data_IF_430749907220
#
_entry.id   IF_430749907220
#
_cell.length_a   1.000
_cell.length_b   1.000
_cell.length_c   1.000
_cell.angle_alpha   90.00
_cell.angle_beta   90.00
_cell.angle_gamma   90.00
#
_symmetry.space_group_name_H-M   'P 1'
#
loop_
_entity.id
_entity.type
_entity.pdbx_description
1 polymer ?
#
# COMPACT_ATOMS: atom_id res chain seq x y z
N UNK A 1 15.21 6.43 24.41
CA UNK A 1 16.08 4.77 24.25
C UNK A 1 14.29 4.09 23.62
N UNK A 2 14.89 3.87 22.02
CA UNK A 2 13.50 3.72 21.33
C UNK A 2 14.03 2.90 19.86
N UNK A 3 13.56 1.80 19.88
CA UNK A 3 12.88 0.84 18.60
C UNK A 3 14.20 0.03 17.71
N UNK A 4 15.07 -0.99 18.23
CA UNK A 4 15.91 -1.43 17.67
C UNK A 4 15.18 -3.11 17.26
N UNK A 5 13.91 -3.04 17.95
CA UNK A 5 13.25 -4.66 17.99
C UNK A 5 12.05 -4.89 16.90
N UNK A 6 12.29 -4.03 16.12
CA UNK A 6 11.34 -4.21 14.50
C UNK A 6 11.40 -5.28 13.62
N UNK A 7 12.86 -5.28 13.17
CA UNK A 7 13.56 -6.08 12.26
C UNK A 7 13.39 -8.06 12.54
N UNK A 8 13.93 -8.53 13.65
CA UNK A 8 13.80 -10.01 13.94
C UNK A 8 12.63 -10.05 14.24
N UNK A 9 11.17 -9.50 14.13
CA UNK A 9 9.57 -10.49 14.64
C UNK A 9 9.18 -10.64 13.48
N UNK A 10 9.43 -9.67 12.49
CA UNK A 10 8.12 -9.96 11.17
C UNK A 10 8.07 -10.62 10.28
N UNK A 11 9.39 -10.83 10.15
CA UNK A 11 10.22 -11.76 9.23
C UNK A 11 9.05 -13.67 9.72
N UNK A 12 9.33 -13.89 11.32
CA UNK A 12 9.25 -14.82 11.61
C UNK A 12 7.67 -15.12 11.45
N UNK A 13 6.84 -13.68 12.16
CA UNK A 13 5.49 -13.67 12.34
C UNK A 13 5.12 -13.97 10.75
N UNK A 14 5.17 -13.58 9.78
CA UNK A 14 5.03 -13.66 8.83
C UNK A 14 5.24 -15.22 7.86
N UNK A 15 6.29 -15.96 8.37
CA UNK A 15 6.44 -17.42 8.52
C UNK A 15 5.66 -18.10 9.26
N UNK A 16 5.11 -18.09 10.00
CA UNK A 16 4.05 -18.82 11.04
C UNK A 16 2.71 -18.38 10.83
N UNK A 17 2.29 -17.41 10.34
CA UNK A 17 1.17 -17.19 9.56
C UNK A 17 0.99 -17.90 8.49
N UNK A 18 1.78 -18.19 7.53
CA UNK A 18 1.98 -18.60 6.28
C UNK A 18 2.28 -20.26 6.47
N UNK A 19 1.90 -20.82 7.72
CA UNK A 19 1.45 -22.25 7.93
C UNK A 19 0.13 -22.28 7.48
N UNK A 20 -0.98 -21.30 7.63
CA UNK A 20 -2.19 -22.00 7.44
C UNK A 20 -2.68 -21.83 6.21
N UNK A 21 -3.31 -22.76 5.35
CA UNK A 21 -4.04 -23.23 4.23
C UNK A 21 -4.62 -21.95 3.75
N UNK A 22 -3.97 -21.53 2.61
CA UNK A 22 -4.23 -20.01 1.81
C UNK A 22 -3.91 -18.78 2.15
N UNK A 23 -3.06 -19.01 3.32
CA UNK A 23 -2.44 -17.28 4.15
C UNK A 23 -0.62 -17.69 3.16
N UNK A 24 -0.87 -16.81 2.35
CA UNK A 24 0.62 -16.13 1.32
C UNK A 24 1.33 -15.12 2.26
N UNK A 25 2.35 -15.09 2.46
CA UNK A 25 3.03 -13.57 2.70
C UNK A 25 2.13 -12.46 2.47
N UNK A 26 1.54 -12.21 1.51
CA UNK A 26 0.64 -10.90 1.18
C UNK A 26 -1.06 -11.17 2.07
N UNK A 27 -1.24 -12.17 2.45
CA UNK A 27 -2.49 -11.97 3.37
C UNK A 27 -1.95 -12.52 4.76
N UNK A 28 -0.41 -12.91 5.26
CA UNK A 28 -0.53 -12.87 6.85
C UNK A 28 0.04 -10.87 6.82
N UNK A 29 0.84 -10.54 5.69
CA UNK A 29 1.13 -9.08 5.85
C UNK A 29 -0.54 -8.05 6.09
N UNK A 30 -1.41 -8.75 5.81
CA UNK A 30 -2.89 -8.01 6.06
C UNK A 30 -2.86 -7.94 7.26
N UNK A 31 -3.05 -9.24 7.60
CA UNK A 31 -3.00 -9.79 9.73
C UNK A 31 -1.88 -8.72 10.33
N UNK A 32 -1.16 -8.85 9.89
CA UNK A 32 0.28 -8.33 10.75
C UNK A 32 -0.24 -6.80 10.71
N UNK A 33 -0.57 -5.75 9.26
CA UNK A 33 -0.61 -4.65 9.34
C UNK A 33 -2.05 -3.77 10.21
N UNK A 34 -3.13 -4.74 10.20
CA UNK A 34 -4.12 -4.59 11.03
C UNK A 34 -4.00 -4.98 12.77
N UNK A 35 -3.14 -5.34 13.19
CA UNK A 35 -2.89 -6.35 14.18
C UNK A 35 -1.37 -4.82 15.08
N UNK A 36 -0.31 -4.82 14.29
CA UNK A 36 0.56 -4.26 14.52
C UNK A 36 1.27 -2.92 13.77
N UNK A 37 0.24 -1.97 13.03
CA UNK A 37 0.25 -1.28 12.37
C UNK A 37 1.14 -0.34 12.37
N UNK A 38 2.28 -0.03 13.09
CA UNK A 38 3.65 0.72 13.47
C UNK A 38 4.59 -0.01 12.92
N UNK A 39 4.74 -1.05 12.91
CA UNK A 39 5.89 -2.14 12.38
C UNK A 39 5.60 -2.67 10.58
N UNK A 40 4.34 -3.32 10.53
CA UNK A 40 3.74 -3.77 9.58
C UNK A 40 2.91 -3.46 9.09
N UNK A 41 3.79 -2.53 7.59
CA UNK A 41 2.88 -2.72 6.44
C UNK A 41 2.10 -3.45 5.85
N UNK A 42 1.19 -3.48 5.36
CA UNK A 42 0.12 -4.85 4.42
C UNK A 42 0.80 -4.07 3.24
N UNK A 43 1.25 -6.17 2.32
CA UNK A 43 1.94 -5.77 1.01
C UNK A 43 0.57 -5.85 0.34
N UNK A 44 0.15 -4.76 -0.39
CA UNK A 44 -1.04 -4.29 -1.54
C UNK A 44 0.29 -3.87 -2.75
N UNK A 45 -0.44 -4.32 -3.64
CA UNK A 45 0.36 -4.51 -5.09
C UNK A 45 1.01 -2.78 -5.55
N UNK A 46 0.01 -2.32 -5.24
CA UNK A 46 0.38 -0.57 -5.28
C UNK A 46 1.15 -0.23 -4.61
N UNK A 47 1.14 -0.69 -3.53
CA UNK A 47 2.36 -0.23 -2.29
C UNK A 47 3.82 -0.55 -2.89
N UNK A 48 3.62 -2.07 -3.05
CA UNK A 48 4.58 -2.28 -3.47
C UNK A 48 5.70 -2.26 -5.40
N UNK A 49 4.65 -1.75 -5.75
CA UNK A 49 4.96 -0.63 -6.84
C UNK A 49 5.73 -0.13 -6.95
N UNK A 50 5.18 1.14 -6.20
CA UNK A 50 5.91 2.57 -6.11
C UNK A 50 7.11 2.20 -5.12
N UNK A 51 6.84 1.13 -3.88
CA UNK A 51 8.01 1.12 -3.11
C UNK A 51 9.65 -0.01 -3.87
N UNK A 52 9.34 -0.56 -4.34
CA UNK A 52 10.02 -1.50 -4.95
C UNK A 52 10.33 -2.07 -6.85
N UNK A 53 9.24 -1.31 -7.49
CA UNK A 53 9.00 -1.55 -8.19
C UNK A 53 8.27 -2.64 -9.31
N UNK A 54 7.94 -3.73 -8.21
CA UNK A 54 7.34 -4.79 -9.08
C UNK A 54 6.04 -4.89 -7.84
N UNK A 55 4.75 -5.71 -8.97
CA UNK A 55 3.85 -5.68 -8.15
C UNK A 55 2.65 -7.37 -7.75
N UNK A 56 3.64 -8.12 -8.02
CA UNK A 56 3.12 -9.40 -7.97
C UNK A 56 4.11 -10.61 -7.48
N UNK A 57 5.18 -10.35 -6.90
CA UNK A 57 5.90 -11.21 -6.36
C UNK A 57 6.30 -11.44 -4.89
N UNK A 58 4.95 -12.26 -4.26
CA UNK A 58 4.60 -11.97 -3.04
C UNK A 58 5.44 -13.32 -2.11
N UNK A 59 6.16 -13.06 -2.48
CA UNK A 59 7.57 -14.38 -1.45
C UNK A 59 7.75 -13.16 -0.41
N UNK A 60 8.51 -13.71 1.06
CA UNK A 60 9.29 -13.28 2.58
C UNK A 60 10.15 -12.22 2.05
N UNK A 61 11.27 -12.84 1.33
CA UNK A 61 12.00 -11.82 0.43
C UNK A 61 11.70 -10.41 -0.01
N UNK A 62 10.65 -10.41 -0.64
CA UNK A 62 9.95 -9.25 -0.95
C UNK A 62 9.58 -7.78 0.04
N UNK A 63 8.81 -9.00 0.79
CA UNK A 63 8.00 -8.34 1.97
C UNK A 63 9.06 -7.79 3.03
N UNK A 64 10.02 -8.70 3.43
CA UNK A 64 11.30 -8.22 3.79
C UNK A 64 11.53 -6.55 3.43
N UNK A 65 11.96 -6.64 2.06
CA UNK A 65 12.27 -5.21 1.48
C UNK A 65 11.59 -4.43 1.73
N UNK A 66 10.18 -4.89 1.23
CA UNK A 66 8.81 -3.92 1.33
C UNK A 66 8.86 -3.01 2.61
N UNK A 67 8.91 -4.17 3.73
CA UNK A 67 8.90 -3.31 5.06
C UNK A 67 9.64 -2.32 4.95
N UNK A 68 10.91 -2.63 5.08
CA UNK A 68 12.05 -2.02 5.69
C UNK A 68 12.40 -0.69 4.86
N UNK A 69 12.04 -0.67 3.66
CA UNK A 69 11.13 1.24 2.58
C UNK A 69 10.27 1.43 3.39
N UNK A 70 9.30 1.32 3.85
CA UNK A 70 7.96 1.64 4.35
C UNK A 70 8.06 2.13 5.72
N UNK A 71 9.22 1.72 6.32
CA UNK A 71 9.52 1.60 7.77
C UNK A 71 10.81 2.74 8.38
N UNK A 72 11.23 2.59 6.61
CA UNK A 72 12.46 3.92 6.44
C UNK A 72 11.33 5.32 6.06
N UNK A 73 10.77 5.13 5.45
CA UNK A 73 10.39 6.23 4.54
C UNK A 73 8.97 6.95 6.16
N UNK A 74 8.38 6.00 6.89
CA UNK A 74 7.75 6.18 7.95
C UNK A 74 8.87 7.22 9.22
N UNK A 75 9.41 6.79 9.17
CA UNK A 75 10.64 7.55 10.13
C UNK A 75 11.44 8.97 9.49
N UNK A 76 11.65 8.90 8.42
CA UNK A 76 11.84 10.25 7.92
C UNK A 76 10.44 11.02 7.35
N UNK A 77 9.32 10.84 7.49
CA UNK A 77 8.68 11.45 7.56
C UNK A 77 7.98 11.96 8.86
N UNK A 78 7.63 11.36 9.77
CA UNK A 78 7.43 11.68 11.12
C UNK A 78 8.72 13.19 11.71
N UNK A 79 7.61 13.66 11.69
CA UNK A 79 8.36 15.55 12.06
C UNK A 79 7.91 15.96 13.51
N UNK A 80 8.14 15.72 14.62
CA UNK A 80 8.00 16.71 15.66
C UNK A 80 7.07 15.84 16.45
N UNK A 81 5.89 15.87 17.06
CA UNK A 81 4.47 15.34 17.43
C UNK A 81 4.06 14.35 16.26
N UNK A 82 3.75 14.69 14.95
CA UNK A 82 3.39 13.93 13.86
C UNK A 82 4.06 12.88 13.67
N UNK A 83 3.47 11.49 14.20
CA UNK A 83 4.55 10.12 13.89
C UNK A 83 3.79 9.27 12.60
N UNK A 84 4.60 9.18 11.48
CA UNK A 84 3.92 8.09 10.40
C UNK A 84 4.47 6.78 11.12
N UNK A 85 3.30 5.85 10.73
CA UNK A 85 3.33 4.71 10.60
C UNK A 85 3.58 4.03 9.38
N UNK A 86 4.59 2.57 9.04
CA UNK A 86 4.48 1.96 8.01
C UNK A 86 3.27 1.61 7.27
N UNK A 87 1.98 1.52 7.99
CA UNK A 87 1.04 1.47 7.64
C UNK A 87 0.12 2.60 7.04
N UNK A 88 0.29 3.97 7.85
CA UNK A 88 0.23 5.00 6.99
C UNK A 88 0.85 5.21 5.56
N UNK A 89 2.29 5.44 5.58
CA UNK A 89 2.69 5.19 4.22
C UNK A 89 2.12 4.50 3.23
N UNK A 90 2.02 2.87 3.60
CA UNK A 90 1.32 1.97 3.09
C UNK A 90 -0.07 2.30 2.20
N UNK A 91 -1.18 3.13 3.29
CA UNK A 91 -2.34 3.72 2.97
C UNK A 91 -2.25 5.04 1.88
N UNK A 92 -1.17 5.51 2.04
CA UNK A 92 -0.95 6.67 1.16
C UNK A 92 -0.77 6.60 0.08
N UNK A 93 0.67 5.30 -0.56
CA UNK A 93 1.04 4.85 -1.62
C UNK A 93 -0.29 4.25 -2.49
N UNK A 94 -1.29 3.51 -1.76
CA UNK A 94 -2.38 2.66 -2.46
C UNK A 94 -3.13 3.86 -3.14
N UNK A 95 -3.73 4.83 -1.95
CA UNK A 95 -4.89 5.99 -1.79
C UNK A 95 -4.20 6.70 -3.42
N UNK A 96 -2.88 6.89 -3.23
CA UNK A 96 -2.90 7.83 -4.75
C UNK A 96 -2.75 7.02 -5.76
N UNK A 97 -2.13 5.66 -5.65
CA UNK A 97 -2.76 4.70 -6.93
C UNK A 97 -3.69 4.67 -7.59
N UNK A 98 -4.51 4.86 -6.75
CA UNK A 98 -6.06 4.45 -6.65
C UNK A 98 -6.88 5.60 -7.10
N UNK A 99 -6.75 7.05 -6.41
CA UNK A 99 -7.13 7.90 -7.03
C UNK A 99 -6.67 8.19 -8.53
N UNK A 100 -5.65 8.31 -8.56
CA UNK A 100 -4.98 8.21 -10.13
C UNK A 100 -5.33 7.48 -11.14
N UNK A 101 -6.29 6.04 -11.03
CA UNK A 101 -6.70 5.38 -11.93
C UNK A 101 -8.41 5.64 -11.88
N UNK A 102 -8.86 6.79 -11.19
CA UNK A 102 -10.21 7.02 -11.20
C UNK A 102 -10.32 7.93 -12.30
N UNK A 103 -11.62 8.50 -13.31
CA UNK A 103 -11.20 8.83 -14.12
C UNK A 103 -11.78 10.82 -13.18
N UNK A 104 -11.04 11.69 -13.75
CA UNK A 104 -11.05 13.25 -13.10
C UNK A 104 -12.69 13.34 -13.65
N UNK A 105 -13.77 13.28 -12.62
CA UNK A 105 -15.27 13.99 -12.94
C UNK A 105 -14.50 15.64 -13.01
N UNK A 106 -14.19 16.03 -14.18
CA UNK A 106 -14.01 17.26 -14.39
C UNK A 106 -14.01 17.74 -16.16
N UNK A 107 -14.65 17.36 -16.70
CA UNK A 107 -15.53 18.09 -17.94
C UNK A 107 -17.04 18.31 -17.75
N UNK A 108 -17.39 18.93 -17.12
CA UNK A 108 -18.61 19.62 -17.74
C UNK A 108 -18.57 20.56 -18.34
N UNK A 109 -18.51 20.77 -19.74
CA UNK A 109 -18.76 21.53 -20.34
C UNK A 109 -19.23 21.07 -21.95
N UNK A 110 -20.67 21.23 -22.03
CA UNK A 110 -21.36 21.59 -23.65
C UNK A 110 -21.05 21.26 -24.32
N UNK A 111 -21.51 19.96 -25.18
CA UNK A 111 -21.75 20.06 -26.44
C UNK A 111 -23.49 20.24 -26.67
N UNK A 112 -23.73 20.98 -26.89
CA UNK A 112 -25.22 20.97 -27.16
C UNK A 112 -25.55 21.03 -29.08
N UNK A 113 -25.50 19.84 -29.51
CA UNK A 113 -25.67 19.01 -30.82
C UNK A 113 -26.90 19.47 -31.10
N UNK A 114 -26.93 20.70 -32.42
CA UNK A 114 -28.54 20.72 -32.89
C UNK A 114 -29.06 19.30 -33.60
N UNK A 115 -30.03 19.10 -33.49
CA UNK A 115 -30.57 17.81 -34.03
C UNK A 115 -31.11 18.00 -35.54
N UNK A 116 -30.31 17.78 -36.27
CA UNK A 116 -29.72 17.67 -37.57
C UNK A 116 -31.44 16.61 -38.42
N UNK A 117 -32.10 17.38 -39.19
CA UNK A 117 -33.62 16.90 -39.74
C UNK A 117 -33.14 15.82 -40.71
N UNK A 118 -34.11 15.24 -40.59
CA UNK A 118 -33.97 13.90 -41.48
C UNK A 118 -35.37 14.33 -42.72
N UNK A 119 -35.26 14.53 -43.90
CA UNK A 119 -36.08 14.94 -45.21
C UNK A 119 -35.98 13.44 -45.61
N UNK A 120 -37.52 13.47 -46.15
CA UNK A 120 -38.63 12.73 -46.33
C UNK A 120 -38.04 11.52 -48.01
#
# INVERSE_FOLDING_TARGET
>A
MGLTWAVPHISRAITELTVLKGVGPATASAVLAAYAPDVAPFMSDEAMVAALGNAKEYTLKQYLAFADKLQAKAKELTIGEESFTPSDVERALWSSAIGSKLPTTGNLKSESKMRGKRKR
#
